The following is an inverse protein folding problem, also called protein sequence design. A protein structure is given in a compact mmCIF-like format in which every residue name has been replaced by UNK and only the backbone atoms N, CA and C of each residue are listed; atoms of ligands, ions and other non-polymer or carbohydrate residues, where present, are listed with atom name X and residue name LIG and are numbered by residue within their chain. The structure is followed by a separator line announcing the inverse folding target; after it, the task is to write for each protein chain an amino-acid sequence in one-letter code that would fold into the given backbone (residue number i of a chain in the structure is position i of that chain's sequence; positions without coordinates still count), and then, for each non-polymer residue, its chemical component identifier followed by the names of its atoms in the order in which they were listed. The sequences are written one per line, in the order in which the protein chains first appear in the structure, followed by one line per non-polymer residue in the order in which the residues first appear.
data_IF_956985405353
#
_entry.id   IF_956985405353
#
_cell.length_a   1.000
_cell.length_b   1.000
_cell.length_c   1.000
_cell.angle_alpha   90.00
_cell.angle_beta   90.00
_cell.angle_gamma   90.00
#
_symmetry.space_group_name_H-M   'P 1'
#
loop_
_entity.id
_entity.type
_entity.pdbx_description
1 polymer ?
#
# COMPACT_ATOMS: atom_id res chain seq x y z
N UNK A 1 12.14 -11.58 -18.04
CA UNK A 1 10.58 -11.67 -17.79
C UNK A 1 10.48 -10.50 -18.50
N UNK A 2 9.20 -10.06 -19.02
CA UNK A 2 8.81 -8.36 -18.95
C UNK A 2 7.38 -8.10 -18.63
N UNK A 3 7.78 -7.40 -17.07
CA UNK A 3 6.43 -7.35 -16.43
C UNK A 3 5.76 -6.27 -16.89
N UNK A 4 4.46 -6.14 -16.81
CA UNK A 4 3.08 -5.79 -16.84
C UNK A 4 2.13 -5.36 -16.60
N UNK A 5 1.42 -3.71 -16.37
CA UNK A 5 0.63 -3.70 -14.64
C UNK A 5 -0.78 -3.99 -15.72
N UNK A 6 -1.63 -4.43 -15.09
CA UNK A 6 -3.14 -4.79 -15.45
C UNK A 6 -4.21 -4.18 -14.47
N UNK A 7 -5.20 -4.52 -14.93
CA UNK A 7 -6.81 -3.92 -13.38
C UNK A 7 -6.83 -2.55 -13.52
N UNK A 8 -7.15 -1.93 -14.30
CA UNK A 8 -7.13 -0.42 -14.28
C UNK A 8 -8.57 0.02 -13.85
N UNK A 9 -9.49 -1.31 -13.50
CA UNK A 9 -10.68 -1.29 -13.08
C UNK A 9 -11.38 0.23 -11.72
N UNK A 10 -10.76 0.36 -11.29
CA UNK A 10 -10.68 1.08 -10.05
C UNK A 10 -9.40 2.78 -10.29
N UNK A 11 -9.33 2.60 -11.97
CA UNK A 11 -8.56 3.42 -11.69
C UNK A 11 -8.85 4.95 -11.92
N UNK A 12 -8.58 5.87 -11.76
CA UNK A 12 -8.92 7.37 -11.58
C UNK A 12 -8.18 8.77 -12.37
N UNK A 13 -8.58 9.34 -13.61
CA UNK A 13 -8.50 10.00 -14.19
C UNK A 13 -8.73 11.74 -13.47
N UNK A 14 -7.47 11.85 -12.99
CA UNK A 14 -7.87 13.61 -12.43
C UNK A 14 -8.04 14.29 -14.01
N UNK A 15 -8.90 15.20 -14.01
CA UNK A 15 -9.17 16.43 -14.82
C UNK A 15 -7.97 17.54 -14.54
N UNK A 16 -7.95 18.10 -15.70
CA UNK A 16 -7.03 19.36 -15.81
C UNK A 16 -5.56 19.55 -14.76
N UNK A 17 -5.48 20.50 -13.62
CA UNK A 17 -4.32 20.44 -12.93
C UNK A 17 -4.51 20.02 -11.19
N UNK A 18 -5.60 19.10 -11.32
CA UNK A 18 -5.68 18.26 -9.77
C UNK A 18 -4.66 17.30 -9.72
N UNK A 19 -4.04 17.37 -8.46
CA UNK A 19 -3.41 16.11 -8.56
C UNK A 19 -3.94 15.54 -7.20
N UNK A 20 -4.87 15.90 -6.45
CA UNK A 20 -5.77 15.37 -5.03
C UNK A 20 -6.99 15.36 -5.43
N UNK A 21 -7.64 14.65 -4.66
CA UNK A 21 -9.37 14.52 -4.54
C UNK A 21 -9.36 14.06 -3.00
N UNK A 22 -10.91 14.05 -2.15
CA UNK A 22 -11.28 13.15 -1.30
C UNK A 22 -12.58 12.68 -1.84
N UNK A 23 -12.44 11.37 -1.28
CA UNK A 23 -13.52 10.70 -2.05
C UNK A 23 -14.11 9.61 -1.05
N UNK A 24 -15.82 9.89 -0.79
CA UNK A 24 -16.51 9.12 0.03
C UNK A 24 -16.47 7.21 -0.02
N UNK A 25 -16.09 6.87 -1.36
CA UNK A 25 -15.66 5.75 -1.75
C UNK A 25 -14.26 5.23 -1.18
N UNK A 26 -14.59 4.57 -0.08
CA UNK A 26 -12.75 4.03 -0.23
C UNK A 26 -12.50 2.55 -0.92
N UNK A 27 -12.02 2.12 -1.63
CA UNK A 27 -11.83 0.64 -2.54
C UNK A 27 -10.40 0.29 -2.62
N UNK A 28 -10.06 -0.57 -2.40
CA UNK A 28 -8.27 -1.04 -2.80
C UNK A 28 -8.57 -2.95 -2.13
N UNK A 29 -7.06 -3.00 -3.04
CA UNK A 29 -6.89 -4.27 -1.51
C UNK A 29 -6.23 -3.98 -0.39
N UNK A 30 -6.63 -4.64 0.75
CA UNK A 30 -6.22 -4.66 2.09
C UNK A 30 -4.67 -4.66 2.11
N UNK A 31 -4.14 -4.04 3.19
CA UNK A 31 -2.73 -4.18 3.07
C UNK A 31 -1.70 -3.29 2.25
N UNK A 32 -2.32 -2.94 0.93
CA UNK A 32 -1.61 -2.38 0.22
C UNK A 32 -2.32 -0.74 -0.20
N UNK A 33 -3.43 -0.70 0.93
CA UNK A 33 -3.93 0.78 0.60
C UNK A 33 -3.24 1.79 1.61
N UNK A 34 -3.07 3.06 0.99
CA UNK A 34 -2.05 4.19 2.02
C UNK A 34 -3.45 4.45 3.23
N UNK A 35 -2.61 4.27 4.33
CA UNK A 35 -3.01 4.81 5.24
C UNK A 35 -4.53 5.91 5.50
N UNK A 36 -3.80 6.94 4.26
CA UNK A 36 -4.33 8.61 4.32
C UNK A 36 -5.21 8.76 3.87
N UNK A 37 -5.43 7.47 2.50
CA UNK A 37 -6.52 7.01 1.30
C UNK A 37 -7.62 6.42 2.49
N UNK A 38 -7.45 5.03 3.33
CA UNK A 38 -8.23 4.39 3.62
C UNK A 38 -8.96 4.95 5.12
N UNK A 39 -8.11 6.19 5.52
CA UNK A 39 -8.88 7.03 7.02
C UNK A 39 -9.85 7.81 6.30
N UNK A 40 -9.04 8.97 5.38
CA UNK A 40 -9.77 10.06 5.41
C UNK A 40 -10.22 9.77 3.82
N UNK A 41 -9.93 9.24 2.71
CA UNK A 41 -10.20 8.66 1.45
C UNK A 41 -9.68 9.89 0.63
N UNK A 42 -8.39 10.79 1.10
CA UNK A 42 -7.45 11.21 0.24
C UNK A 42 -6.67 10.64 -0.68
N UNK A 43 -7.24 10.87 -1.86
CA UNK A 43 -7.08 10.01 -3.07
C UNK A 43 -5.97 11.59 -4.55
N UNK A 44 -4.93 10.55 -4.00
CA UNK A 44 -3.65 11.56 -5.03
C UNK A 44 -2.84 10.39 -5.93
N UNK A 45 -1.67 10.67 -6.63
CA UNK A 45 -0.89 9.67 -7.16
C UNK A 45 -0.08 9.20 -6.34
N UNK A 46 0.46 10.04 -4.96
CA UNK A 46 0.77 9.12 -3.47
C UNK A 46 0.50 8.03 -3.63
N UNK A 47 -0.77 7.94 -3.19
CA UNK A 47 -1.45 6.14 -3.13
C UNK A 47 -0.64 5.34 -3.30
N UNK A 48 -0.40 5.01 -4.81
CA UNK A 48 0.13 4.32 -6.05
C UNK A 48 1.88 4.49 -5.99
N UNK A 49 2.37 5.36 -4.87
CA UNK A 49 3.61 5.38 -4.91
C UNK A 49 3.66 4.18 -3.43
N UNK A 50 2.79 4.64 -2.62
CA UNK A 50 2.74 3.69 -1.30
C UNK A 50 2.41 2.30 -1.47
N UNK A 51 1.10 1.68 -2.51
CA UNK A 51 1.34 0.44 -2.95
C UNK A 51 2.07 -0.09 -3.63
N UNK A 52 2.88 0.58 -4.57
CA UNK A 52 3.92 -0.04 -5.24
C UNK A 52 5.16 -0.13 -3.88
N UNK A 53 5.19 0.96 -3.10
CA UNK A 53 6.58 0.36 -2.07
C UNK A 53 6.50 -0.96 -1.18
N UNK A 54 4.81 -1.27 -0.86
CA UNK A 54 4.35 -2.83 -0.30
C UNK A 54 4.73 -3.61 -1.11
N UNK A 55 4.43 -3.66 -2.10
CA UNK A 55 4.72 -4.40 -3.84
C UNK A 55 5.93 -4.91 -3.47
N UNK A 56 7.03 -4.04 -3.35
CA UNK A 56 8.72 -3.91 -3.74
C UNK A 56 9.08 -4.88 -2.35
N UNK A 57 8.21 -4.43 -0.88
CA UNK A 57 8.59 -4.93 0.24
C UNK A 57 8.23 -6.53 -0.01
N UNK A 58 6.99 -6.92 -0.74
CA UNK A 58 6.36 -8.45 -0.78
C UNK A 58 7.38 -9.31 -1.65
N UNK A 59 8.00 -8.56 -2.89
CA UNK A 59 8.41 -9.01 -3.82
C UNK A 59 10.25 -9.13 -3.34
N UNK A 60 10.86 -8.65 -2.42
CA UNK A 60 11.48 -8.87 -1.86
C UNK A 60 11.81 -9.71 -0.60
N UNK A 61 11.02 -9.83 -0.03
CA UNK A 61 10.96 -10.82 1.27
C UNK A 61 10.47 -12.19 1.18
N UNK A 62 9.32 -11.98 -0.36
CA UNK A 62 8.99 -13.28 -0.54
C UNK A 62 7.87 -13.93 -0.08
N UNK A 63 7.07 -13.11 0.85
CA UNK A 63 6.45 -13.19 2.00
C UNK A 63 5.28 -12.45 1.27
N UNK A 64 4.04 -12.89 1.96
CA UNK A 64 2.50 -12.50 1.03
C UNK A 64 2.38 -11.38 2.26
N UNK A 65 1.54 -9.81 1.93
CA UNK A 65 1.20 -9.12 2.82
C UNK A 65 0.16 -8.94 3.45
N UNK A 66 -0.63 -10.37 2.92
CA UNK A 66 -2.16 -10.27 3.39
C UNK A 66 -1.61 -11.26 4.47
N UNK A 67 -0.94 -12.11 5.05
CA UNK A 67 -0.61 -12.39 6.06
C UNK A 67 -1.11 -12.02 7.40
N UNK A 68 -0.27 -11.01 7.46
CA UNK A 68 -0.15 -9.87 8.66
C UNK A 68 -1.35 -9.14 8.73
N UNK A 69 -2.71 -9.46 7.90
CA UNK A 69 -4.02 -8.67 8.37
C UNK A 69 -5.20 -9.65 8.73
N UNK A 70 -4.79 -10.27 8.75
CA UNK A 70 -5.80 -11.89 9.27
C UNK A 70 -5.11 -12.53 10.23
N UNK A 71 -4.04 -12.53 11.03
CA UNK A 71 -3.79 -12.84 12.27
C UNK A 71 -4.26 -11.39 12.95
N UNK A 72 -5.36 -11.35 13.63
CA UNK A 72 -5.89 -11.11 14.46
C UNK A 72 -5.37 -11.82 15.97
N UNK A 73 -4.58 -11.56 16.95
CA UNK A 73 -4.03 -12.57 17.90
C UNK A 73 -3.19 -13.31 17.91
N UNK A 74 -2.14 -12.99 18.42
CA UNK A 74 -1.08 -14.38 19.20
C UNK A 74 0.22 -14.32 17.70
N UNK A 75 1.35 -13.35 17.33
CA UNK A 75 2.58 -13.85 18.06
C UNK A 75 3.52 -12.70 17.96
N UNK A 76 4.04 -11.81 19.11
CA UNK A 76 5.22 -11.01 19.55
C UNK A 76 6.03 -10.72 17.96
N UNK A 77 6.04 -11.36 17.21
CA UNK A 77 7.22 -11.92 16.14
C UNK A 77 7.12 -11.73 14.69
N UNK A 78 5.30 -11.23 14.32
CA UNK A 78 4.96 -11.13 13.50
C UNK A 78 5.45 -9.64 12.99
N UNK A 79 6.50 -9.41 12.64
CA UNK A 79 7.10 -8.15 11.78
C UNK A 79 6.09 -7.85 10.59
N UNK A 80 5.21 -6.85 10.54
CA UNK A 80 4.43 -6.19 9.47
C UNK A 80 5.54 -5.57 8.09
N UNK A 81 5.68 -6.01 6.85
CA UNK A 81 6.40 -5.49 6.31
C UNK A 81 6.54 -3.90 6.24
N UNK A 82 5.85 -2.98 6.70
CA UNK A 82 6.03 -2.02 7.11
C UNK A 82 7.24 -1.87 8.52
N UNK A 83 7.42 -2.73 9.03
CA UNK A 83 8.33 -2.73 10.40
C UNK A 83 10.00 -2.74 9.65
N UNK A 84 10.25 -3.12 8.54
CA UNK A 84 11.18 -2.98 7.61
C UNK A 84 11.79 -1.38 7.25
N UNK A 85 10.83 -0.37 6.94
CA UNK A 85 10.93 0.76 6.94
C UNK A 85 11.40 1.75 8.26
N UNK A 86 10.43 0.89 9.00
CA UNK A 86 9.95 2.06 10.18
C UNK A 86 11.10 1.89 11.62
N UNK A 87 12.44 0.88 10.85
CA UNK A 87 13.46 0.93 12.01
C UNK A 87 14.44 2.14 11.68
N UNK A 88 14.49 3.25 12.68
CA UNK A 88 15.98 4.26 12.13
C UNK A 88 17.16 3.75 12.32
N UNK A 89 17.29 2.04 13.00
CA UNK A 89 18.21 1.61 13.47
C UNK A 89 19.19 0.70 12.23
N UNK A 90 18.55 0.40 10.79
CA UNK A 90 19.08 0.27 9.94
C UNK A 90 20.28 0.93 9.08
N UNK A 91 20.40 2.49 9.55
CA UNK A 91 21.00 3.18 8.41
C UNK A 91 22.40 3.43 8.85
N UNK A 92 22.91 2.73 9.69
CA UNK A 92 24.46 3.02 10.55
C UNK A 92 24.91 1.59 10.05
#
# INVERSE_FOLDING_TARGET
MNPKISDFGLARLFSGDKTTTVTSQVVGTLGYMAPEYAVMGHLSVKLDVYSFGVLVLEIITGRRNTDACFESEVDEGSSTMLSYVSRPDLFL
#
